data_IF_266071607781
#
_entry.id   IF_266071607781
#
_cell.length_a   1.000
_cell.length_b   1.000
_cell.length_c   1.000
_cell.angle_alpha   90.00
_cell.angle_beta   90.00
_cell.angle_gamma   90.00
#
_symmetry.space_group_name_H-M   'P 1'
#
loop_
_entity.id
_entity.type
_entity.pdbx_description
1 polymer ?
#
# COMPACT_ATOMS: atom_id res chain seq x y z
N UNK A 1 2.93 -4.52 30.68
CA UNK A 1 2.24 -4.08 29.64
C UNK A 1 0.98 -3.34 29.32
N UNK A 2 1.61 -2.10 29.02
CA UNK A 2 0.23 -0.92 29.19
C UNK A 2 -0.53 -1.35 27.65
N UNK A 3 -1.98 -1.58 28.00
CA UNK A 3 -2.98 -1.88 27.23
C UNK A 3 -2.76 -1.13 25.93
N UNK A 4 -2.13 0.15 26.32
CA UNK A 4 -2.47 1.13 25.02
C UNK A 4 -1.48 0.71 24.07
N UNK A 5 -0.30 -0.07 24.39
CA UNK A 5 0.58 -0.21 23.34
C UNK A 5 0.45 -1.64 22.45
N UNK A 6 -0.62 -2.42 22.90
CA UNK A 6 -1.75 -3.87 22.22
C UNK A 6 -2.64 -3.27 21.37
N UNK A 7 -2.86 -2.56 21.85
CA UNK A 7 -3.85 -1.05 20.37
C UNK A 7 -3.28 -0.58 20.11
N UNK A 8 -2.25 0.31 19.87
CA UNK A 8 -1.36 0.90 18.81
C UNK A 8 -1.26 -0.44 17.94
N UNK A 9 -0.84 -1.76 18.23
CA UNK A 9 -0.05 -2.58 17.44
C UNK A 9 -1.07 -3.35 16.17
N UNK A 10 -1.58 -3.36 16.73
CA UNK A 10 -3.48 -3.62 16.09
C UNK A 10 -3.65 -2.84 15.19
N UNK A 11 -3.92 -1.72 15.24
CA UNK A 11 -4.33 -0.40 14.80
C UNK A 11 -3.33 -0.48 13.60
N UNK A 12 -2.08 0.01 14.07
CA UNK A 12 -0.66 0.04 12.76
C UNK A 12 -0.86 -1.28 12.01
N UNK A 13 -1.11 -2.85 13.09
CA UNK A 13 -1.35 -3.94 11.83
C UNK A 13 -2.39 -3.61 10.77
N UNK A 14 -3.25 -2.95 11.38
CA UNK A 14 -4.86 -3.20 10.31
C UNK A 14 -4.51 -1.84 9.24
N UNK A 15 -3.67 -0.67 9.76
CA UNK A 15 -3.22 0.32 8.99
C UNK A 15 -2.70 -0.15 7.32
N UNK A 16 -1.60 -1.35 8.19
CA UNK A 16 -0.99 -1.64 6.98
C UNK A 16 -0.70 -2.73 6.35
N UNK A 17 -2.49 -3.51 6.74
CA UNK A 17 -3.07 -4.46 5.38
C UNK A 17 -3.73 -3.58 4.77
N UNK A 18 -4.40 -2.71 4.94
CA UNK A 18 -5.55 -1.19 3.72
C UNK A 18 -3.90 -0.74 3.20
N UNK A 19 -2.92 -0.39 3.90
CA UNK A 19 -2.30 0.13 2.83
C UNK A 19 -1.33 -1.03 2.06
N UNK A 20 -1.25 -1.62 2.30
CA UNK A 20 -0.80 -2.94 1.27
C UNK A 20 -2.03 -3.22 0.29
N UNK A 21 -3.36 -3.60 0.51
CA UNK A 21 -4.25 -3.72 -0.76
C UNK A 21 -4.15 -2.46 -1.15
N UNK A 22 -4.01 -1.18 -1.07
CA UNK A 22 -4.04 -0.29 -1.88
C UNK A 22 -2.82 -0.38 -2.79
N UNK A 23 -1.55 -0.72 -2.66
CA UNK A 23 -0.22 -0.69 -3.09
C UNK A 23 -0.84 -2.00 -4.30
N UNK A 24 -1.25 -2.81 -4.08
CA UNK A 24 -1.72 -4.21 -4.86
C UNK A 24 -2.61 -3.53 -5.61
N UNK A 25 -3.33 -2.81 -5.45
CA UNK A 25 -4.48 -2.01 -6.52
C UNK A 25 -3.30 -1.31 -7.20
N UNK A 26 -2.66 -1.07 -6.97
CA UNK A 26 -1.63 0.21 -7.44
C UNK A 26 -1.08 -0.36 -8.70
N UNK A 27 -0.48 -1.49 -8.50
CA UNK A 27 0.30 -2.74 -9.35
C UNK A 27 -0.91 -3.04 -10.52
N UNK A 28 -2.27 -3.26 -9.64
CA UNK A 28 -3.41 -4.35 -11.02
C UNK A 28 -3.68 -3.00 -11.79
N UNK A 29 -3.82 -2.03 -11.78
CA UNK A 29 -4.09 -0.77 -12.48
C UNK A 29 -2.87 -0.46 -13.57
N UNK A 30 -1.36 -0.31 -13.26
CA UNK A 30 -0.47 -0.51 -13.95
C UNK A 30 -0.34 -1.62 -14.85
N UNK A 31 -0.44 -2.50 -14.39
CA UNK A 31 -0.30 -3.76 -15.40
C UNK A 31 -1.84 -3.53 -16.49
N UNK A 32 -2.99 -2.78 -16.15
CA UNK A 32 -4.47 -3.04 -16.79
C UNK A 32 -4.20 -2.06 -18.05
N UNK A 33 -3.37 -0.66 -17.36
CA UNK A 33 -2.98 0.14 -18.06
C UNK A 33 -2.23 0.04 -18.99
N UNK A 34 -1.21 -0.90 -18.82
CA UNK A 34 -0.07 -1.62 -20.12
C UNK A 34 -0.73 -2.48 -20.89
N UNK A 35 -1.87 -3.76 -20.92
CA UNK A 35 -2.34 -4.12 -21.38
C UNK A 35 -3.61 -3.25 -22.11
N UNK A 36 -4.15 -2.19 -21.54
CA UNK A 36 -4.57 -1.17 -22.48
C UNK A 36 -3.74 -0.75 -23.47
N UNK A 37 -2.83 -0.37 -23.49
CA UNK A 37 -2.07 0.73 -23.97
C UNK A 37 -1.91 -0.24 -25.05
N UNK A 38 -1.33 -2.00 -24.94
CA UNK A 38 -0.66 -2.74 -25.88
C UNK A 38 -2.02 -2.88 -27.15
N UNK A 39 -3.06 -2.50 -26.13
CA UNK A 39 -4.36 -2.89 -27.48
C UNK A 39 -4.76 -1.92 -27.90
N UNK A 40 -3.69 -0.51 -27.80
CA UNK A 40 -4.38 0.51 -28.92
C UNK A 40 -5.68 1.42 -28.00
N UNK A 41 -6.14 0.94 -26.55
CA UNK A 41 -7.85 1.66 -26.18
C UNK A 41 -6.33 2.94 -25.42
N UNK A 42 -5.76 3.44 -26.16
CA UNK A 42 -5.14 4.96 -25.25
C UNK A 42 -5.83 5.45 -24.44
N UNK A 43 -7.47 5.83 -24.65
CA UNK A 43 -8.13 6.76 -23.71
C UNK A 43 -8.18 5.86 -22.14
N UNK A 44 -8.58 4.51 -22.58
CA UNK A 44 -8.76 3.52 -21.12
C UNK A 44 -7.05 3.56 -20.58
N UNK A 45 -6.13 3.27 -21.12
CA UNK A 45 -4.81 3.01 -20.72
C UNK A 45 -4.32 4.98 -19.93
N UNK A 46 -4.66 5.62 -20.05
CA UNK A 46 -4.51 7.09 -20.02
C UNK A 46 -5.14 7.03 -18.62
N UNK A 47 -6.52 6.90 -18.51
CA UNK A 47 -7.19 6.93 -17.47
C UNK A 47 -6.78 5.96 -16.39
N UNK A 48 -6.31 4.91 -16.77
CA UNK A 48 -5.60 4.28 -15.23
C UNK A 48 -4.48 4.22 -14.85
N UNK A 49 -3.54 5.02 -15.74
CA UNK A 49 -2.34 5.67 -15.43
C UNK A 49 -2.41 7.50 -14.36
N UNK A 50 -3.28 7.81 -14.72
CA UNK A 50 -3.80 8.95 -13.93
C UNK A 50 -4.31 8.37 -12.39
N UNK A 51 -5.25 7.32 -12.43
CA UNK A 51 -5.85 6.76 -11.07
C UNK A 51 -4.94 6.35 -10.48
N UNK A 52 -3.70 4.94 -11.11
CA UNK A 52 -2.90 4.33 -10.25
C UNK A 52 -1.69 6.11 -9.73
N UNK A 53 -1.55 7.14 -10.49
CA UNK A 53 -0.53 7.79 -9.87
C UNK A 53 -0.97 8.04 -8.61
N UNK A 54 -2.41 8.49 -8.13
CA UNK A 54 -2.55 8.94 -7.19
C UNK A 54 -2.38 7.78 -5.68
N UNK A 55 -2.51 6.44 -6.15
CA UNK A 55 -2.21 5.60 -5.23
C UNK A 55 -0.23 5.27 -5.03
N UNK A 56 0.38 6.04 -5.59
CA UNK A 56 1.69 5.60 -5.30
C UNK A 56 2.46 6.48 -4.00
N UNK A 57 1.59 7.28 -3.57
CA UNK A 57 1.53 7.58 -2.02
C UNK A 57 0.85 6.74 -0.79
N UNK A 58 0.76 5.42 -1.05
CA UNK A 58 0.27 4.62 -0.22
C UNK A 58 1.37 3.45 -0.42
N UNK A 59 2.35 3.45 -1.44
CA UNK A 59 3.44 2.64 -1.25
C UNK A 59 4.45 3.32 -0.25
N UNK A 60 4.76 3.98 0.18
CA UNK A 60 6.13 4.27 1.18
C UNK A 60 5.30 4.39 2.76
N UNK A 61 4.11 4.32 2.94
CA UNK A 61 3.63 4.01 4.33
C UNK A 61 4.18 2.24 5.25
N UNK A 62 3.29 1.67 4.07
CA UNK A 62 4.08 0.47 4.46
C UNK A 62 5.35 -0.14 4.96
N UNK A 63 6.29 0.22 4.06
CA UNK A 63 7.50 0.06 4.55
C UNK A 63 8.43 0.65 5.61
N UNK A 64 7.70 1.86 6.28
CA UNK A 64 7.97 2.86 7.29
C UNK A 64 7.15 1.90 8.60
N UNK A 65 5.73 1.20 8.47
CA UNK A 65 5.09 0.84 9.72
C UNK A 65 6.12 -0.79 9.92
N UNK A 66 6.46 -1.49 8.53
CA UNK A 66 6.66 -2.85 8.60
C UNK A 66 7.92 -2.29 9.55
N UNK A 67 8.87 -1.85 9.11
CA UNK A 67 10.19 -1.21 10.41
C UNK A 67 9.75 -0.93 11.38
N UNK A 68 9.13 -0.22 11.63
CA UNK A 68 8.33 0.19 12.65
C UNK A 68 7.79 -0.64 13.96
N UNK A 69 7.22 -1.73 13.35
CA UNK A 69 6.79 -2.68 14.32
C UNK A 69 7.90 -3.45 14.06
N UNK A 70 9.05 -3.94 13.86
CA UNK A 70 9.86 -4.79 13.62
C UNK A 70 10.94 -4.44 14.56
N UNK A 71 11.43 -2.67 14.53
CA UNK A 71 11.62 -2.13 16.13
C UNK A 71 11.13 -1.92 17.40
N UNK A 72 9.41 -2.46 17.44
CA UNK A 72 8.54 -2.37 18.66
C UNK A 72 9.09 -3.57 19.24
N UNK A 73 8.78 -4.76 18.29
CA UNK A 73 9.29 -6.15 18.88
C UNK A 73 10.40 -6.40 19.10
N UNK A 74 11.58 -5.75 18.40
CA UNK A 74 12.76 -5.89 19.22
C UNK A 74 13.26 -5.34 20.23
N UNK A 75 12.21 -3.91 20.94
CA UNK A 75 11.93 -3.51 22.38
C UNK A 75 11.38 -4.32 23.46
N UNK A 76 10.91 -5.39 23.18
CA UNK A 76 10.10 -5.64 24.59
C UNK A 76 10.77 -7.98 24.32
N UNK A 77 11.92 -7.64 24.43
CA UNK A 77 12.28 -9.37 24.76
C UNK A 77 10.44 -9.96 25.22
#
# INVERSE_FOLDING_TARGET
MTISKVFQRDLLGLILVALTALVALYVLLNMLALFAYLNQETQIASTFLEQSFYLIVFVIPPYFIEKYIKHLNVLIP
#
